data_IF_482668040556
#
_entry.id   IF_482668040556
#
_cell.length_a   1.000
_cell.length_b   1.000
_cell.length_c   1.000
_cell.angle_alpha   90.00
_cell.angle_beta   90.00
_cell.angle_gamma   90.00
#
_symmetry.space_group_name_H-M   'P 1'
#
loop_
_entity.id
_entity.type
_entity.pdbx_description
1 polymer ?
#
# COMPACT_ATOMS: atom_id res chain seq x y z
N UNK A 1 -21.91 -11.82 33.83
CA UNK A 1 -21.65 -12.46 32.35
C UNK A 1 -19.88 -13.39 32.57
N UNK A 2 -20.30 -14.88 32.35
CA UNK A 2 -19.06 -15.53 32.66
C UNK A 2 -18.02 -15.24 31.39
N UNK A 3 -16.40 -15.32 32.36
CA UNK A 3 -15.72 -14.75 31.17
C UNK A 3 -15.73 -15.68 29.92
N UNK A 4 -14.93 -14.92 28.64
CA UNK A 4 -14.89 -16.15 27.64
C UNK A 4 -13.83 -16.56 27.78
N UNK A 5 -14.14 -17.81 27.63
CA UNK A 5 -13.24 -18.75 27.21
C UNK A 5 -12.26 -18.74 25.77
N UNK A 6 -10.90 -19.43 25.55
CA UNK A 6 -10.36 -19.32 24.24
C UNK A 6 -11.13 -19.71 22.79
N UNK A 7 -11.81 -20.85 23.06
CA UNK A 7 -12.65 -20.99 22.54
C UNK A 7 -13.94 -20.04 21.55
N UNK A 8 -14.22 -19.70 22.78
CA UNK A 8 -15.28 -18.09 22.37
C UNK A 8 -14.50 -17.22 21.90
N UNK A 9 -13.58 -16.82 21.76
CA UNK A 9 -12.90 -15.51 21.15
C UNK A 9 -11.97 -16.28 20.01
N UNK A 10 -11.71 -17.62 19.94
CA UNK A 10 -11.25 -17.97 18.25
C UNK A 10 -12.59 -18.13 17.05
N UNK A 11 -13.68 -18.86 18.32
CA UNK A 11 -14.94 -18.51 16.93
C UNK A 11 -15.47 -17.33 16.86
N UNK A 12 -15.57 -16.04 17.83
CA UNK A 12 -15.54 -14.77 17.37
C UNK A 12 -14.59 -13.89 16.64
N UNK A 13 -13.11 -14.38 16.53
CA UNK A 13 -12.08 -14.30 15.53
C UNK A 13 -12.60 -14.74 14.23
N UNK A 14 -13.18 -15.94 13.96
CA UNK A 14 -13.19 -16.68 12.96
C UNK A 14 -14.75 -16.11 11.84
N UNK A 15 -15.75 -15.59 13.48
CA UNK A 15 -17.11 -15.44 12.56
C UNK A 15 -16.55 -13.94 12.18
N UNK A 16 -15.62 -13.01 12.74
CA UNK A 16 -15.67 -11.61 12.23
C UNK A 16 -15.09 -11.37 11.19
N UNK A 17 -14.16 -12.44 10.99
CA UNK A 17 -13.43 -12.58 9.82
C UNK A 17 -14.15 -13.13 8.55
N UNK A 18 -15.38 -13.95 8.42
CA UNK A 18 -16.37 -14.79 7.51
C UNK A 18 -15.57 -15.76 7.24
N UNK A 19 -15.15 -16.29 8.21
CA UNK A 19 -14.51 -17.64 7.88
C UNK A 19 -15.39 -18.84 8.59
N UNK A 20 -15.74 -18.99 9.52
CA UNK A 20 -17.71 -19.72 9.91
C UNK A 20 -18.38 -19.82 8.87
N UNK A 21 -18.84 -18.90 7.90
CA UNK A 21 -19.77 -19.02 6.90
C UNK A 21 -19.51 -17.67 6.14
N UNK A 22 -19.57 -18.04 4.59
CA UNK A 22 -19.85 -17.02 3.71
C UNK A 22 -20.67 -15.85 3.97
N UNK A 23 -20.30 -14.60 4.01
CA UNK A 23 -21.44 -13.53 3.65
C UNK A 23 -22.09 -13.29 2.42
N UNK A 24 -23.21 -12.51 2.60
CA UNK A 24 -24.08 -11.86 1.79
C UNK A 24 -23.38 -10.39 1.75
N UNK A 25 -22.54 -9.99 1.96
CA UNK A 25 -21.71 -8.57 2.44
C UNK A 25 -21.32 -8.13 0.48
N UNK A 26 -21.02 -6.52 0.06
CA UNK A 26 -20.38 -6.38 -0.56
C UNK A 26 -18.69 -6.37 -0.07
N UNK A 27 -18.17 -6.45 -1.31
CA UNK A 27 -16.58 -6.75 -1.16
C UNK A 27 -16.02 -5.72 -0.19
N UNK A 28 -16.43 -4.34 -0.55
CA UNK A 28 -15.84 -2.98 0.15
C UNK A 28 -16.10 -3.24 1.35
N UNK A 29 -17.12 -3.62 1.62
CA UNK A 29 -17.58 -3.87 3.23
C UNK A 29 -16.90 -4.74 3.91
N UNK A 30 -16.63 -6.24 3.17
CA UNK A 30 -15.62 -7.16 3.47
C UNK A 30 -14.14 -6.82 3.44
N UNK A 31 -13.71 -5.91 2.69
CA UNK A 31 -12.15 -5.24 2.94
C UNK A 31 -12.20 -4.87 3.87
N UNK A 32 -12.99 -3.29 4.22
CA UNK A 32 -13.36 -2.52 5.62
C UNK A 32 -13.53 -3.70 7.31
N UNK A 33 -14.28 -4.62 6.79
CA UNK A 33 -14.45 -5.14 7.82
C UNK A 33 -13.27 -6.18 8.41
N UNK A 34 -12.49 -6.73 7.37
CA UNK A 34 -10.81 -7.24 7.45
C UNK A 34 -9.48 -5.99 7.86
N UNK A 35 -9.76 -5.18 7.75
CA UNK A 35 -9.31 -3.88 8.29
C UNK A 35 -7.87 -4.51 6.99
N UNK A 36 -8.39 -4.85 5.91
CA UNK A 36 -7.33 -4.82 4.50
C UNK A 36 -6.82 -6.31 4.56
N UNK A 37 -6.27 -6.27 3.20
CA UNK A 37 -6.08 -8.06 2.96
C UNK A 37 -4.66 -7.69 2.32
N UNK A 38 -3.56 -8.82 2.83
CA UNK A 38 -2.42 -8.86 2.26
C UNK A 38 -2.10 -9.05 0.28
N UNK A 39 -1.90 -8.54 -0.14
CA UNK A 39 -1.88 -8.22 -1.67
C UNK A 39 -0.57 -7.92 -2.34
N UNK A 40 0.75 -8.57 -1.63
CA UNK A 40 2.36 -8.72 -1.68
C UNK A 40 1.86 -9.18 -3.34
N UNK A 41 1.21 -10.15 -3.68
CA UNK A 41 1.02 -11.05 -4.66
C UNK A 41 -0.63 -10.24 -5.53
N UNK A 42 -0.77 -10.03 -6.71
CA UNK A 42 -1.84 -9.40 -6.97
C UNK A 42 -3.03 -10.61 -7.09
N UNK A 43 -2.92 -12.15 -7.10
CA UNK A 43 -4.40 -12.75 -6.96
C UNK A 43 -4.33 -13.30 -5.43
N UNK A 44 -4.12 -13.18 -4.09
CA UNK A 44 -4.71 -13.79 -3.20
C UNK A 44 -6.04 -12.87 -2.50
N UNK A 45 -6.02 -11.41 -2.92
CA UNK A 45 -7.17 -10.61 -2.32
C UNK A 45 -8.53 -11.52 -2.88
N UNK A 46 -8.14 -11.99 -4.40
CA UNK A 46 -9.38 -12.75 -5.03
C UNK A 46 -9.86 -13.84 -4.61
N UNK A 47 -8.76 -14.70 -4.15
CA UNK A 47 -8.90 -16.04 -3.37
C UNK A 47 -9.57 -15.69 -2.22
N UNK A 48 -8.98 -14.66 -1.48
CA UNK A 48 -9.49 -14.41 -0.08
C UNK A 48 -11.01 -13.71 0.15
N UNK A 49 -11.26 -13.26 -0.65
CA UNK A 49 -12.77 -13.06 -0.67
C UNK A 49 -13.94 -13.71 -1.32
N UNK A 50 -13.57 -14.37 -2.50
CA UNK A 50 -14.55 -15.66 -2.95
C UNK A 50 -14.90 -16.41 -1.29
N UNK A 51 -13.59 -16.98 -1.29
CA UNK A 51 -13.97 -17.88 0.38
C UNK A 51 -14.87 -17.25 1.30
N UNK A 52 -15.00 -16.00 1.42
CA UNK A 52 -15.62 -15.36 2.68
C UNK A 52 -16.82 -14.59 1.92
N UNK A 53 -17.24 -15.05 0.94
CA UNK A 53 -18.99 -13.84 0.14
C UNK A 53 -19.67 -15.10 -0.72
N UNK A 54 -20.22 -15.27 -0.51
CA UNK A 54 -21.82 -15.82 -0.98
C UNK A 54 -21.73 -15.64 -2.75
N UNK A 55 -21.26 -14.41 -3.22
CA UNK A 55 -21.78 -14.45 -4.60
C UNK A 55 -20.39 -13.52 -5.64
N UNK A 56 -18.94 -13.94 -4.49
CA UNK A 56 -18.48 -12.87 -5.30
C UNK A 56 -17.87 -13.43 -6.66
N UNK A 57 -17.68 -12.35 -7.18
CA UNK A 57 -17.06 -12.91 -8.92
C UNK A 57 -15.69 -11.76 -8.49
N UNK A 58 -14.56 -11.97 -9.98
CA UNK A 58 -13.29 -11.19 -9.74
C UNK A 58 -13.86 -9.86 -10.84
N UNK A 59 -15.30 -9.76 -10.80
CA UNK A 59 -15.41 -8.36 -11.81
C UNK A 59 -15.66 -7.39 -10.67
N UNK A 60 -16.35 -7.69 -9.51
CA UNK A 60 -16.51 -7.09 -8.59
C UNK A 60 -15.63 -6.44 -7.92
N UNK A 61 -14.42 -7.12 -7.80
CA UNK A 61 -12.93 -6.18 -7.16
C UNK A 61 -12.38 -5.43 -8.67
N UNK A 62 -12.15 -5.95 -9.59
CA UNK A 62 -11.93 -4.95 -10.82
C UNK A 62 -12.64 -3.97 -10.72
N UNK A 63 -13.93 -3.98 -10.68
CA UNK A 63 -14.94 -2.84 -10.85
C UNK A 63 -14.30 -1.79 -9.52
N UNK A 64 -14.29 -2.18 -8.46
CA UNK A 64 -13.49 -1.10 -7.36
C UNK A 64 -12.41 -1.04 -7.68
N UNK A 65 -11.07 -1.15 -8.52
CA UNK A 65 -9.99 -0.93 -8.48
C UNK A 65 -10.17 0.52 -9.91
N UNK A 66 -10.87 0.04 -10.87
CA UNK A 66 -11.24 0.90 -11.83
C UNK A 66 -12.52 1.92 -11.53
N UNK A 67 -12.94 1.80 -9.89
CA UNK A 67 -13.38 3.81 -9.49
C UNK A 67 -13.06 4.06 -8.59
N UNK A 68 -11.56 3.23 -8.36
CA UNK A 68 -10.51 3.81 -7.41
C UNK A 68 -11.34 3.95 -5.54
N UNK A 69 -12.03 2.97 -5.78
CA UNK A 69 -12.52 2.92 -4.52
C UNK A 69 -11.85 1.68 -3.38
N UNK A 70 -10.88 1.14 -3.96
CA UNK A 70 -9.83 0.33 -3.46
C UNK A 70 -8.72 0.56 -3.89
N UNK A 71 -7.29 0.44 -3.20
CA UNK A 71 -6.11 1.05 -2.99
C UNK A 71 -4.66 -0.09 -2.75
N UNK A 72 -4.36 -0.71 -3.49
CA UNK A 72 -3.03 -1.09 -3.28
C UNK A 72 -1.92 -0.60 -2.65
N UNK A 73 -1.40 -0.64 -1.60
CA UNK A 73 -0.25 0.32 -1.43
C UNK A 73 0.60 -0.65 0.24
N UNK A 74 1.51 0.48 0.12
CA UNK A 74 2.21 -0.45 1.25
C UNK A 74 1.35 -0.13 2.97
N UNK A 75 1.02 -1.28 3.34
CA UNK A 75 0.54 -0.55 4.84
C UNK A 75 1.39 -1.69 6.36
N UNK A 76 0.51 -2.26 7.06
CA UNK A 76 1.45 -2.86 8.30
C UNK A 76 2.25 -3.82 7.54
N UNK A 77 3.33 -3.59 8.58
CA UNK A 77 4.76 -4.27 8.48
C UNK A 77 5.56 -3.84 6.68
N UNK A 78 5.63 -2.73 6.50
CA UNK A 78 5.56 -1.96 5.29
C UNK A 78 5.11 -3.27 4.19
N UNK A 79 4.84 -4.47 4.18
CA UNK A 79 3.93 -4.90 3.24
C UNK A 79 2.83 -4.64 2.41
N UNK A 80 2.36 -4.63 1.48
CA UNK A 80 1.52 -4.35 0.54
C UNK A 80 0.16 -4.81 0.25
N UNK A 81 -0.85 -4.00 0.88
CA UNK A 81 -1.85 -4.23 1.24
C UNK A 81 -2.88 -3.60 0.00
N UNK A 82 -4.48 -4.80 0.30
CA UNK A 82 -5.43 -4.21 -0.16
C UNK A 82 -6.26 -3.61 0.65
N UNK A 83 -6.74 -2.26 0.79
CA UNK A 83 -7.58 -1.33 1.11
C UNK A 83 -8.76 -0.91 0.77
N UNK A 84 -9.93 -0.50 1.45
CA UNK A 84 -10.12 0.78 0.95
C UNK A 84 -9.79 2.02 0.77
N UNK A 85 -9.83 2.94 -0.14
CA UNK A 85 -9.28 4.36 -0.16
C UNK A 85 -9.30 5.00 0.83
N UNK A 86 -10.92 4.84 1.77
CA UNK A 86 -11.21 5.91 3.19
C UNK A 86 -10.41 5.41 3.88
N UNK A 87 -10.22 3.75 3.89
CA UNK A 87 -9.73 3.43 5.26
C UNK A 87 -7.77 3.78 5.40
N UNK A 88 -7.67 3.37 4.01
CA UNK A 88 -6.15 3.91 3.81
C UNK A 88 -5.81 5.01 3.96
N UNK A 89 -6.59 6.36 3.61
CA UNK A 89 -6.49 7.34 3.97
C UNK A 89 -6.50 7.89 5.46
N UNK A 90 -7.54 7.00 6.27
CA UNK A 90 -7.87 7.07 7.74
C UNK A 90 -6.62 6.85 8.55
N UNK A 91 -5.77 5.33 8.17
CA UNK A 91 -4.89 4.99 8.72
C UNK A 91 -3.78 5.94 8.20
N UNK A 92 -3.31 6.21 7.12
CA UNK A 92 -2.29 6.66 6.57
C UNK A 92 -1.27 7.34 7.26
N UNK A 93 -2.03 8.17 8.59
CA UNK A 93 -1.27 9.02 9.53
C UNK A 93 -0.26 7.83 10.43
N UNK A 94 -1.24 6.82 10.94
CA UNK A 94 -1.02 6.05 12.21
C UNK A 94 0.24 5.23 11.40
N UNK A 95 0.09 4.75 9.90
CA UNK A 95 1.43 3.64 9.16
C UNK A 95 2.49 4.25 9.30
N UNK A 96 2.34 5.88 9.12
CA UNK A 96 3.21 7.15 8.26
C UNK A 96 4.82 6.87 8.92
N UNK A 97 5.31 6.41 10.44
CA UNK A 97 6.24 6.30 11.18
C UNK A 97 7.35 5.23 10.24
N UNK A 98 6.18 4.48 10.71
CA UNK A 98 6.99 2.75 10.13
C UNK A 98 7.05 2.64 8.53
N UNK A 99 6.41 3.51 7.76
CA UNK A 99 6.93 3.40 6.55
C UNK A 99 8.01 4.26 6.02
N UNK A 100 8.02 5.46 7.11
CA UNK A 100 9.18 6.30 6.81
C UNK A 100 10.52 5.46 7.22
N UNK A 101 10.56 4.54 8.44
CA UNK A 101 11.84 3.85 8.90
C UNK A 101 12.18 2.76 8.22
N UNK A 102 11.13 2.44 7.02
CA UNK A 102 11.25 1.35 5.69
C UNK A 102 12.21 1.94 5.14
N UNK A 103 12.45 2.97 4.77
CA UNK A 103 12.77 4.11 3.34
C UNK A 103 14.64 4.31 4.11
N UNK A 104 15.74 3.48 3.59
CA UNK A 104 16.88 3.98 3.75
C UNK A 104 17.35 4.97 2.99
N UNK A 105 18.29 5.82 3.30
CA UNK A 105 19.35 6.80 3.14
C UNK A 105 19.70 6.40 1.93
N UNK A 106 20.16 5.49 1.44
CA UNK A 106 20.49 4.75 0.53
C UNK A 106 19.65 5.06 -0.88
N UNK A 107 18.09 4.57 -0.48
CA UNK A 107 17.19 4.58 -1.75
C UNK A 107 17.06 6.13 -1.90
N UNK A 108 16.98 6.75 -1.08
CA UNK A 108 16.82 8.52 -1.39
C UNK A 108 18.07 8.98 -2.51
N UNK A 109 18.84 8.72 -2.38
CA UNK A 109 20.34 8.85 -2.76
C UNK A 109 20.00 8.24 -4.28
N UNK A 110 19.30 7.13 -4.44
CA UNK A 110 19.36 6.41 -5.75
C UNK A 110 17.87 7.40 -6.69
N UNK A 111 16.93 7.81 -5.64
CA UNK A 111 16.19 8.73 -6.19
C UNK A 111 16.70 10.09 -7.03
N UNK A 112 18.03 10.34 -6.77
CA UNK A 112 18.74 11.50 -7.28
C UNK A 112 19.06 12.52 -6.08
N UNK A 113 19.06 12.14 -4.88
CA UNK A 113 19.52 12.62 -3.81
C UNK A 113 18.84 14.00 -3.53
N UNK A 114 17.52 14.49 -4.26
CA UNK A 114 16.38 15.36 -3.51
C UNK A 114 15.84 15.03 -2.08
N UNK A 115 15.49 15.93 -1.50
CA UNK A 115 14.75 16.22 -0.21
C UNK A 115 13.39 15.32 -0.70
N UNK A 116 12.89 14.64 0.61
CA UNK A 116 11.78 13.79 0.28
C UNK A 116 10.45 14.88 0.64
N UNK A 117 10.61 16.04 0.66
CA UNK A 117 9.13 16.90 0.15
C UNK A 117 9.31 17.50 -1.29
N UNK A 118 10.28 17.48 -1.90
CA UNK A 118 10.43 17.54 -3.60
C UNK A 118 10.05 16.69 -4.15
N UNK A 119 10.67 15.51 -3.85
CA UNK A 119 10.47 14.02 -5.02
C UNK A 119 8.77 13.71 -4.66
N UNK A 120 8.08 13.97 -3.25
CA UNK A 120 6.33 13.56 -3.10
C UNK A 120 5.95 14.69 -3.72
N UNK A 121 6.25 16.25 -3.76
CA UNK A 121 5.92 17.18 -4.74
C UNK A 121 5.96 16.74 -6.36
N UNK A 122 6.77 16.59 -6.52
CA UNK A 122 7.19 15.89 -8.07
C UNK A 122 6.39 14.59 -8.14
N UNK A 123 6.21 13.76 -7.48
CA UNK A 123 5.49 12.25 -7.98
C UNK A 123 3.83 13.00 -8.00
N UNK A 124 3.67 13.96 -6.69
CA UNK A 124 1.86 14.11 -6.81
C UNK A 124 1.80 15.18 -8.15
N UNK A 125 2.47 16.15 -8.92
CA UNK A 125 2.48 16.18 -10.28
C UNK A 125 1.93 14.94 -11.25
N UNK A 126 3.37 14.28 -11.28
CA UNK A 126 3.90 13.27 -12.36
C UNK A 126 2.01 12.07 -11.96
N UNK A 127 1.59 11.61 -10.37
CA UNK A 127 0.26 10.87 -11.00
C UNK A 127 -0.88 11.62 -10.86
N UNK A 128 -0.62 12.45 -10.61
CA UNK A 128 -2.16 13.51 -10.58
C UNK A 128 -2.59 13.38 -12.54
N UNK A 129 -1.91 13.22 -13.34
CA UNK A 129 -1.94 13.83 -14.93
C UNK A 129 -2.86 12.14 -15.09
N UNK A 130 -2.30 11.10 -15.36
CA UNK A 130 -2.60 9.33 -15.85
C UNK A 130 -2.24 8.66 -14.68
N UNK A 131 -2.56 7.42 -14.80
CA UNK A 131 -2.30 6.20 -14.36
C UNK A 131 -0.43 6.01 -15.11
N UNK A 132 0.52 6.22 -14.13
CA UNK A 132 1.79 6.12 -14.37
C UNK A 132 2.65 5.11 -13.18
N UNK A 133 4.11 4.57 -14.04
CA UNK A 133 5.02 3.72 -12.84
C UNK A 133 5.80 4.17 -12.20
N UNK A 134 5.97 3.73 -10.95
CA UNK A 134 7.43 4.13 -10.26
C UNK A 134 8.33 3.96 -10.65
N UNK A 135 8.80 3.40 -12.15
CA UNK A 135 9.76 3.60 -12.90
C UNK A 135 10.10 4.89 -13.58
N UNK A 136 8.97 5.04 -14.28
CA UNK A 136 8.77 5.98 -14.86
C UNK A 136 9.14 7.25 -14.02
N UNK A 137 8.69 7.23 -12.61
CA UNK A 137 8.37 8.68 -11.84
C UNK A 137 10.01 8.52 -11.62
N UNK A 138 11.02 7.70 -11.71
CA UNK A 138 12.19 7.06 -11.09
C UNK A 138 13.34 7.63 -12.42
N UNK A 139 12.75 7.63 -13.01
CA UNK A 139 13.49 8.18 -14.91
C UNK A 139 13.62 9.49 -14.69
N UNK A 140 12.24 10.41 -14.56
CA UNK A 140 11.81 11.32 -14.65
C UNK A 140 12.96 12.23 -13.11
N UNK A 141 13.01 11.84 -11.85
CA UNK A 141 13.61 12.42 -10.34
C UNK A 141 15.05 12.38 -11.06
N UNK A 142 15.90 11.14 -11.86
CA UNK A 142 16.60 10.97 -12.30
C UNK A 142 17.40 12.01 -13.42
N UNK A 143 16.34 12.62 -14.44
CA UNK A 143 16.91 13.21 -15.25
C UNK A 143 16.92 15.17 -14.60
N UNK A 144 16.19 15.38 -13.46
CA UNK A 144 15.94 16.14 -12.44
C UNK A 144 17.39 16.56 -11.75
N UNK A 145 17.99 15.69 -11.02
CA UNK A 145 18.78 16.22 -10.69
C UNK A 145 20.14 16.28 -11.52
N UNK A 146 20.85 17.25 -10.95
CA UNK A 146 22.17 17.32 -11.34
C UNK A 146 23.49 16.38 -11.43
N UNK A 147 23.77 15.86 -12.72
CA UNK A 147 24.69 14.68 -12.20
C UNK A 147 25.92 15.90 -11.29
N UNK A 148 26.45 14.35 -9.85
CA UNK A 148 27.10 15.29 -9.10
C UNK A 148 28.62 15.65 -10.29
N UNK A 149 29.18 16.74 -10.47
CA UNK A 149 29.85 16.93 -11.03
C UNK A 149 31.13 16.21 -10.25
N UNK A 150 31.23 15.57 -10.47
CA UNK A 150 32.70 14.96 -10.00
C UNK A 150 33.80 16.14 -10.91
N UNK A 151 33.97 16.67 -10.39
CA UNK A 151 35.02 18.20 -10.26
C UNK A 151 36.16 17.09 -9.51
N UNK A 152 37.37 16.58 -10.48
CA UNK A 152 38.29 15.88 -10.07
C UNK A 152 39.15 17.19 -9.52
N UNK A 153 38.94 17.41 -8.04
CA UNK A 153 40.10 18.25 -7.54
C UNK A 153 40.98 17.61 -7.55
N UNK A 154 41.79 17.22 -8.22
CA UNK A 154 43.25 17.08 -8.33
C UNK A 154 43.61 18.35 -7.02
N UNK A 155 44.37 17.92 -5.50
CA UNK A 155 44.54 18.34 -4.88
C UNK A 155 46.14 18.29 -5.49
N UNK A 156 47.14 18.99 -5.76
CA UNK A 156 48.13 19.39 -6.22
C UNK A 156 48.55 19.89 -5.04
N UNK A 157 49.76 19.36 -4.22
CA UNK A 157 51.06 20.08 -3.31
C UNK A 157 50.76 20.19 -2.07
N UNK A 158 51.77 19.70 -1.55
CA UNK A 158 51.95 19.60 -0.33
C UNK A 158 52.85 18.35 0.48
#
# INVERSE_FOLDING_TARGET
MPPLTQADLNRALLARQMLLARENISPLKAIERLAGMQAQQGRPPFVGLWTRLKNFQRANLLKLFHQRRVVRAPAMRATIHLFTAGDYLALRGALQPMLGAVMPPKFIKELGGESIPKICATGRKFFGTAPQSFKDLRELLKTKTPKPIIESRRWRYG
#
